data_IF_894449736637
#
_entry.id   IF_894449736637
#
_cell.length_a   1.000
_cell.length_b   1.000
_cell.length_c   1.000
_cell.angle_alpha   90.00
_cell.angle_beta   90.00
_cell.angle_gamma   90.00
#
_symmetry.space_group_name_H-M   'P 1'
#
loop_
_entity.id
_entity.type
_entity.pdbx_description
1 polymer ?
#
# COMPACT_ATOMS: atom_id res chain seq x y z
N UNK A 1 5.76 -42.54 -49.11
CA UNK A 1 7.29 -41.69 -48.32
C UNK A 1 6.60 -40.24 -48.61
N UNK A 2 6.06 -40.28 -47.24
CA UNK A 2 6.33 -38.59 -47.44
C UNK A 2 5.92 -38.12 -45.96
N UNK A 3 7.09 -38.15 -45.23
CA UNK A 3 7.56 -38.38 -43.64
C UNK A 3 6.94 -36.71 -43.48
N UNK A 4 5.88 -36.35 -42.85
CA UNK A 4 5.30 -35.30 -41.86
C UNK A 4 6.45 -34.78 -40.35
N UNK A 5 7.11 -33.70 -41.09
CA UNK A 5 8.00 -33.07 -40.30
C UNK A 5 7.35 -32.32 -38.89
N UNK A 6 7.06 -32.88 -37.87
CA UNK A 6 6.44 -32.50 -36.66
C UNK A 6 7.09 -30.83 -36.24
N UNK A 7 5.86 -30.27 -36.32
CA UNK A 7 5.79 -28.88 -36.33
C UNK A 7 6.22 -28.46 -34.36
N UNK A 8 7.44 -28.17 -34.34
CA UNK A 8 8.06 -27.24 -33.41
C UNK A 8 7.07 -26.38 -32.51
N UNK A 9 6.62 -26.37 -31.06
CA UNK A 9 5.55 -25.76 -30.95
C UNK A 9 6.75 -24.84 -30.44
N UNK A 10 6.29 -23.46 -31.40
CA UNK A 10 6.74 -22.29 -30.48
C UNK A 10 6.22 -21.50 -29.58
N UNK A 11 6.81 -21.67 -28.22
CA UNK A 11 5.65 -21.42 -27.31
C UNK A 11 6.76 -20.33 -26.74
N UNK A 12 6.71 -18.84 -27.52
CA UNK A 12 6.90 -17.52 -26.69
C UNK A 12 6.55 -17.23 -25.51
N UNK A 13 7.34 -17.31 -24.54
CA UNK A 13 6.58 -16.51 -23.31
C UNK A 13 5.93 -16.04 -23.20
N UNK A 14 4.69 -15.72 -23.80
CA UNK A 14 3.69 -14.79 -23.34
C UNK A 14 3.33 -13.79 -22.07
N UNK A 15 3.73 -14.78 -21.27
CA UNK A 15 3.82 -14.73 -19.30
C UNK A 15 3.73 -13.62 -18.98
N UNK A 16 5.36 -12.82 -19.73
CA UNK A 16 6.27 -12.23 -18.56
C UNK A 16 6.04 -11.08 -19.24
N UNK A 17 5.41 -10.61 -20.57
CA UNK A 17 5.01 -9.56 -20.98
C UNK A 17 3.87 -8.77 -20.70
N UNK A 18 2.96 -9.33 -20.34
CA UNK A 18 1.53 -9.37 -19.68
C UNK A 18 1.79 -8.42 -18.58
N UNK A 19 2.14 -9.17 -17.41
CA UNK A 19 2.72 -8.91 -16.32
C UNK A 19 3.38 -7.81 -15.94
N UNK A 20 4.62 -7.69 -16.59
CA UNK A 20 5.11 -6.26 -16.02
C UNK A 20 4.41 -5.03 -17.03
N UNK A 21 4.00 -4.91 -18.14
CA UNK A 21 2.75 -3.86 -18.46
C UNK A 21 1.79 -3.58 -17.45
N UNK A 22 1.28 -5.26 -16.64
CA UNK A 22 0.05 -4.26 -15.91
C UNK A 22 0.70 -3.76 -14.72
N UNK A 23 1.91 -4.33 -13.82
CA UNK A 23 2.33 -4.00 -12.63
C UNK A 23 3.20 -2.64 -12.90
N UNK A 24 3.55 -2.53 -14.15
CA UNK A 24 4.44 -0.92 -14.29
C UNK A 24 3.40 -0.27 -14.76
N UNK A 25 1.84 -0.33 -15.16
CA UNK A 25 0.41 0.57 -14.89
C UNK A 25 0.68 1.03 -13.69
N UNK A 26 0.15 -0.31 -13.10
CA UNK A 26 -0.49 -0.37 -11.38
C UNK A 26 0.74 0.51 -10.61
N UNK A 27 1.95 0.23 -10.47
CA UNK A 27 2.71 1.59 -10.07
C UNK A 27 3.03 2.98 -10.50
N UNK A 28 2.70 3.11 -11.71
CA UNK A 28 2.27 4.58 -12.31
C UNK A 28 1.14 5.51 -11.46
N UNK A 29 0.13 4.37 -11.59
CA UNK A 29 -1.18 5.52 -11.36
C UNK A 29 -1.10 5.44 -9.66
N UNK A 30 -0.75 3.88 -9.13
CA UNK A 30 -0.78 4.10 -7.75
C UNK A 30 0.20 5.08 -6.78
N UNK A 31 1.76 5.68 -7.41
CA UNK A 31 2.80 6.37 -6.91
C UNK A 31 2.02 7.63 -7.64
N UNK A 32 1.66 7.86 -8.68
CA UNK A 32 0.95 9.33 -9.32
C UNK A 32 -0.24 9.67 -8.04
N UNK A 33 -0.83 8.75 -8.02
CA UNK A 33 -2.52 9.28 -6.70
C UNK A 33 -2.00 9.55 -5.52
N UNK A 34 -0.50 9.10 -4.80
CA UNK A 34 -0.14 8.95 -3.88
C UNK A 34 0.31 10.68 -3.91
N UNK A 35 1.28 10.70 -4.55
CA UNK A 35 2.23 12.16 -5.11
C UNK A 35 0.65 12.99 -4.89
N UNK A 36 -0.29 13.13 -5.62
CA UNK A 36 -1.21 14.05 -5.81
C UNK A 36 -1.88 14.34 -4.66
N UNK A 37 -2.19 13.04 -3.86
CA UNK A 37 -3.31 13.20 -2.48
C UNK A 37 -2.12 13.87 -1.58
N UNK A 38 -0.96 13.29 -1.67
CA UNK A 38 0.09 14.28 -0.94
C UNK A 38 0.27 15.77 -1.11
N UNK A 39 0.10 16.34 -2.10
CA UNK A 39 0.00 18.18 -2.64
C UNK A 39 -1.06 18.02 -1.90
N UNK A 40 -2.27 17.53 -1.76
CA UNK A 40 -3.66 18.18 -1.43
C UNK A 40 -3.57 17.99 -0.01
N UNK A 41 -3.34 17.25 0.52
CA UNK A 41 -2.69 16.70 1.97
C UNK A 41 -1.84 18.78 2.32
N UNK A 42 -0.65 18.89 1.75
CA UNK A 42 -0.36 20.31 1.90
C UNK A 42 -0.88 20.96 1.97
N UNK A 43 -1.61 21.01 1.00
CA UNK A 43 -2.56 22.41 0.96
C UNK A 43 -4.22 22.76 1.91
N UNK A 44 -4.44 21.16 2.86
CA UNK A 44 -5.59 21.76 3.81
C UNK A 44 -4.82 21.39 5.14
N UNK A 45 -3.40 21.04 4.96
CA UNK A 45 -2.33 21.24 6.26
C UNK A 45 -2.59 22.86 7.14
N UNK A 46 -2.81 23.76 6.41
CA UNK A 46 -2.86 24.87 7.21
C UNK A 46 -4.81 24.97 8.17
N UNK A 47 -5.24 24.81 7.16
CA UNK A 47 -6.62 24.05 7.37
C UNK A 47 -6.57 23.35 9.01
N UNK A 48 -6.43 22.27 8.86
CA UNK A 48 -6.22 21.33 9.77
C UNK A 48 -5.41 22.02 11.03
N UNK A 49 -4.36 22.32 10.92
CA UNK A 49 -3.21 22.92 11.37
C UNK A 49 -4.54 24.08 13.00
N UNK A 50 -5.08 24.61 12.16
CA UNK A 50 -5.88 25.64 13.08
C UNK A 50 -7.34 25.17 13.43
N UNK A 51 -7.72 23.83 13.15
CA UNK A 51 -8.52 23.37 13.49
C UNK A 51 -7.84 22.30 15.05
N UNK A 52 -7.04 21.43 14.29
CA UNK A 52 -6.47 20.26 15.15
C UNK A 52 -5.26 21.12 16.30
N UNK A 53 -4.99 22.45 15.73
CA UNK A 53 -4.00 23.13 16.50
C UNK A 53 -2.39 22.62 16.85
N UNK A 54 -2.09 21.93 15.75
CA UNK A 54 -0.87 21.30 14.88
C UNK A 54 -0.78 21.01 13.79
N UNK A 55 0.51 21.42 13.79
CA UNK A 55 1.00 21.41 11.82
C UNK A 55 1.99 19.77 11.33
N UNK A 56 1.64 20.01 10.23
CA UNK A 56 2.09 18.51 9.41
C UNK A 56 1.39 17.24 9.20
N UNK A 57 -0.02 17.41 9.62
CA UNK A 57 -0.98 16.02 9.47
C UNK A 57 -1.33 16.08 8.00
N UNK A 58 -1.63 17.26 7.78
CA UNK A 58 -2.48 17.78 6.30
C UNK A 58 -1.63 16.35 5.29
N UNK A 59 -0.17 16.73 5.12
CA UNK A 59 0.78 15.60 4.26
C UNK A 59 0.59 14.49 4.92
N UNK A 60 0.34 13.46 5.74
CA UNK A 60 0.59 12.25 5.98
C UNK A 60 -0.77 11.79 6.24
N UNK A 61 -2.03 12.83 6.50
CA UNK A 61 -3.28 12.56 5.80
C UNK A 61 -3.38 12.07 4.05
N UNK A 62 -2.91 13.30 3.36
CA UNK A 62 -2.70 13.05 1.76
C UNK A 62 -2.45 12.01 1.55
N UNK A 63 -0.89 11.80 1.84
CA UNK A 63 -0.42 10.63 1.75
C UNK A 63 -1.27 9.16 1.83
N UNK A 64 -1.46 9.36 3.10
CA UNK A 64 -2.04 7.69 3.36
C UNK A 64 -3.65 7.76 2.97
N UNK A 65 -4.67 8.40 2.89
CA UNK A 65 -5.86 8.45 2.58
C UNK A 65 -5.42 8.59 0.85
N UNK A 66 -4.74 9.00 0.34
CA UNK A 66 -4.42 8.75 -1.06
C UNK A 66 -3.76 7.05 -1.70
N UNK A 67 -2.83 6.75 -1.01
CA UNK A 67 -2.47 5.23 -0.66
C UNK A 67 -3.82 4.59 -0.38
N UNK A 68 -4.77 4.73 0.27
CA UNK A 68 -5.65 3.96 0.08
C UNK A 68 -6.86 3.66 -0.76
N UNK A 69 -6.80 4.93 -1.47
CA UNK A 69 -8.12 4.49 -2.30
C UNK A 69 -7.13 4.33 -3.43
N UNK A 70 -6.13 4.52 -4.00
CA UNK A 70 -5.12 4.05 -5.08
C UNK A 70 -5.16 2.74 -5.10
N UNK A 71 -5.09 2.13 -3.55
CA UNK A 71 -4.70 0.49 -3.63
C UNK A 71 -6.05 0.01 -4.03
N UNK A 72 -7.40 0.69 -3.43
CA UNK A 72 -8.89 -0.15 -3.78
C UNK A 72 -9.00 0.09 -5.01
N UNK A 73 -8.43 0.90 -6.01
CA UNK A 73 -8.68 1.63 -7.22
C UNK A 73 -8.20 0.40 -8.00
N UNK A 74 -6.56 0.15 -7.28
CA UNK A 74 -5.56 -0.49 -8.34
C UNK A 74 -5.96 -2.18 -8.18
N UNK A 75 -6.59 -2.50 -7.09
CA UNK A 75 -6.95 -3.98 -7.02
C UNK A 75 -8.46 -3.82 -7.49
N UNK A 76 -9.33 -3.26 -8.02
CA UNK A 76 -10.39 -3.67 -8.51
C UNK A 76 -10.34 -4.16 -9.57
N UNK A 77 -9.71 -4.64 -10.34
CA UNK A 77 -9.69 -5.59 -11.03
C UNK A 77 -9.75 -7.16 -11.03
N UNK A 78 -9.53 -7.08 -9.53
CA UNK A 78 -9.13 -9.02 -9.13
C UNK A 78 -10.24 -8.84 -8.31
N UNK A 79 -11.45 -7.75 -8.27
CA UNK A 79 -12.81 -8.25 -7.65
C UNK A 79 -13.13 -7.34 -6.61
N UNK A 80 -14.21 -7.33 -5.79
CA UNK A 80 -14.09 -6.35 -4.97
C UNK A 80 -14.29 -6.82 -3.69
N UNK A 81 -13.52 -7.84 -3.39
CA UNK A 81 -13.41 -8.12 -2.10
C UNK A 81 -11.69 -7.43 -1.71
N UNK A 82 -11.06 -8.00 -3.21
CA UNK A 82 -9.64 -7.76 -2.75
C UNK A 82 -9.53 -6.24 -3.21
N UNK A 83 -10.32 -5.80 -4.05
CA UNK A 83 -10.26 -3.77 -3.62
C UNK A 83 -10.68 -3.60 -2.21
N UNK A 84 -11.92 -4.10 -1.10
CA UNK A 84 -12.16 -3.59 -0.20
C UNK A 84 -11.11 -4.24 0.79
N UNK A 85 -10.63 -5.39 0.57
CA UNK A 85 -9.38 -5.82 1.42
C UNK A 85 -7.73 -4.36 1.56
N UNK A 86 -7.38 -4.00 -0.04
CA UNK A 86 -6.56 -3.67 -0.70
C UNK A 86 -6.48 -2.25 0.43
N UNK A 87 -7.76 -1.66 0.01
CA UNK A 87 -8.46 -0.43 0.74
C UNK A 87 -7.75 -0.30 2.31
N UNK A 88 -8.83 -1.24 3.02
CA UNK A 88 -8.87 -1.13 4.11
C UNK A 88 -7.69 -1.59 4.98
N UNK A 89 -6.60 -2.33 4.23
CA UNK A 89 -5.31 -2.84 4.71
C UNK A 89 -4.66 -1.29 4.68
N UNK A 90 -4.52 -1.12 3.91
CA UNK A 90 -3.77 0.28 3.39
C UNK A 90 -3.98 1.50 3.93
N UNK A 91 -5.30 1.47 4.56
CA UNK A 91 -5.79 2.49 5.75
C UNK A 91 -5.48 2.40 7.15
N UNK A 92 -5.30 0.85 7.48
CA UNK A 92 -4.92 0.54 8.79
C UNK A 92 -3.50 1.64 9.49
N UNK A 93 -2.28 1.95 8.68
CA UNK A 93 -1.27 2.94 9.13
C UNK A 93 -1.96 4.38 9.40
N UNK A 94 -3.60 4.94 8.77
CA UNK A 94 -4.31 6.27 9.56
C UNK A 94 -4.46 5.76 11.34
N UNK A 95 -4.54 5.35 11.72
CA UNK A 95 -4.84 5.02 12.95
C UNK A 95 -3.89 5.52 13.85
N UNK A 96 -2.60 4.94 13.67
CA UNK A 96 -1.78 5.71 14.75
C UNK A 96 -1.54 7.49 14.61
N UNK A 97 -1.42 7.89 12.88
CA UNK A 97 -1.57 9.23 12.34
C UNK A 97 -2.77 9.97 13.74
N UNK A 98 -3.97 9.34 13.39
CA UNK A 98 -5.31 9.52 13.54
C UNK A 98 -5.09 9.79 15.88
N UNK A 99 -4.30 8.96 16.11
CA UNK A 99 -4.22 9.00 17.81
C UNK A 99 -3.09 10.00 17.79
N UNK A 100 -2.42 10.00 17.20
CA UNK A 100 -1.28 11.59 17.18
C UNK A 100 -2.04 12.76 17.20
N UNK A 101 -2.74 12.80 16.22
CA UNK A 101 -3.55 14.15 16.02
C UNK A 101 -4.66 13.84 17.29
N UNK A 102 -5.17 13.11 17.41
CA UNK A 102 -6.02 13.54 19.20
C UNK A 102 -5.50 13.72 20.23
N UNK A 103 -4.15 13.53 20.20
CA UNK A 103 -2.98 14.02 21.58
C UNK A 103 -2.58 15.35 21.33
N UNK A 104 -2.68 16.07 20.04
CA UNK A 104 -2.23 17.37 19.49
C UNK A 104 -0.54 17.47 19.71
N UNK A 105 0.04 16.21 19.46
CA UNK A 105 1.63 16.01 19.29
C UNK A 105 2.04 16.85 17.88
N UNK A 106 3.20 17.55 18.09
CA UNK A 106 3.57 17.90 16.68
C UNK A 106 4.08 17.43 16.13
N UNK A 107 3.93 17.13 14.78
CA UNK A 107 4.58 15.89 14.01
C UNK A 107 6.11 16.28 13.49
N UNK A 108 6.59 17.73 13.76
CA UNK A 108 7.68 18.06 13.52
C UNK A 108 8.57 17.62 14.94
N UNK A 109 8.29 17.57 15.81
CA UNK A 109 8.88 16.90 17.25
C UNK A 109 9.78 15.59 16.48
N UNK A 110 10.82 16.13 16.98
CA UNK A 110 11.71 14.56 16.63
C UNK A 110 11.35 13.24 17.69
N UNK A 111 10.50 13.18 18.50
CA UNK A 111 10.08 12.21 19.39
C UNK A 111 9.05 11.62 18.63
N UNK A 112 8.03 12.27 17.81
CA UNK A 112 6.72 12.13 16.90
C UNK A 112 7.59 11.23 15.71
N UNK A 113 8.19 11.92 14.88
CA UNK A 113 9.24 11.27 13.79
C UNK A 113 9.90 9.70 14.42
N UNK A 114 11.00 10.00 14.93
CA UNK A 114 10.73 8.68 15.86
C UNK A 114 9.99 7.62 16.14
N UNK A 115 8.81 7.95 16.94
CA UNK A 115 7.74 7.10 17.50
C UNK A 115 7.21 6.45 16.37
N UNK A 116 7.12 7.22 15.46
CA UNK A 116 6.36 6.99 14.05
C UNK A 116 7.77 5.96 13.14
N UNK A 117 8.47 6.37 12.85
CA UNK A 117 9.43 5.20 12.44
C UNK A 117 9.21 4.16 12.95
N UNK A 118 9.75 3.61 14.18
CA UNK A 118 9.74 2.76 15.36
C UNK A 118 8.57 2.27 15.14
N UNK A 119 7.64 2.83 14.89
CA UNK A 119 6.04 1.96 15.09
C UNK A 119 5.59 1.46 13.63
N UNK A 120 6.51 2.23 12.74
CA UNK A 120 6.53 1.21 11.37
C UNK A 120 7.33 0.57 10.87
N UNK A 121 8.40 0.63 11.56
CA UNK A 121 9.36 -1.30 11.66
C UNK A 121 8.53 -1.74 12.00
N UNK A 122 8.05 -2.12 13.95
CA UNK A 122 7.37 -2.80 14.68
C UNK A 122 6.23 -3.32 13.77
N UNK A 123 5.73 -2.58 12.95
CA UNK A 123 4.50 -3.28 12.14
C UNK A 123 4.67 -3.96 10.73
N UNK A 124 6.08 -3.62 10.39
CA UNK A 124 6.47 -4.44 9.23
C UNK A 124 7.26 -5.27 9.61
N UNK A 125 7.64 -5.81 10.90
CA UNK A 125 8.15 -6.74 11.58
C UNK A 125 6.93 -7.85 11.97
N UNK A 126 5.91 -7.16 12.48
CA UNK A 126 4.95 -8.03 12.71
C UNK A 126 4.28 -8.53 11.61
N UNK A 127 4.25 -7.63 9.96
CA UNK A 127 3.59 -8.52 9.01
C UNK A 127 4.23 -9.18 8.53
N UNK A 128 5.94 -9.25 8.23
CA UNK A 128 6.34 -10.04 7.57
C UNK A 128 7.01 -11.31 8.68
N UNK A 129 6.87 -11.04 10.03
CA UNK A 129 6.66 -12.32 11.14
C UNK A 129 5.60 -13.16 11.36
N UNK A 130 4.19 -12.34 10.83
CA UNK A 130 2.94 -13.59 10.77
C UNK A 130 2.72 -14.12 9.95
N UNK A 131 3.63 -13.48 8.95
CA UNK A 131 3.21 -14.52 7.63
C UNK A 131 4.23 -15.84 7.42
N UNK A 132 5.91 -15.53 8.36
CA UNK A 132 6.10 -17.12 8.30
C UNK A 132 5.53 -18.16 9.63
N UNK A 133 4.83 -17.18 10.56
CA UNK A 133 3.68 -17.93 11.39
C UNK A 133 2.57 -18.66 10.11
N UNK A 134 1.86 -17.92 9.62
CA UNK A 134 0.94 -18.62 8.99
C UNK A 134 1.48 -19.59 7.50
N UNK A 135 2.17 -19.35 7.06
CA UNK A 135 3.04 -20.00 6.15
C UNK A 135 3.63 -21.56 7.24
N UNK A 136 3.80 -21.80 8.46
CA UNK A 136 3.70 -22.80 9.36
C UNK A 136 2.27 -23.93 9.52
N UNK A 137 1.92 -22.94 9.79
CA UNK A 137 0.16 -24.11 9.83
C UNK A 137 -0.17 -24.44 9.03
N UNK A 138 -0.36 -23.99 7.37
CA UNK A 138 -0.50 -24.72 6.48
C UNK A 138 0.60 -26.12 6.12
N UNK A 139 1.87 -25.96 6.26
CA UNK A 139 2.26 -27.26 6.31
C UNK A 139 2.01 -28.21 7.42
N UNK A 140 1.31 -28.36 8.43
CA UNK A 140 0.72 -28.78 9.67
C UNK A 140 -0.38 -29.44 9.50
N UNK A 141 -1.44 -28.70 8.64
CA UNK A 141 -2.65 -28.86 8.10
C UNK A 141 -2.56 -30.29 6.66
N UNK A 142 -1.21 -30.64 6.06
CA UNK A 142 -0.95 -31.62 4.69
C UNK A 142 -0.43 -32.82 5.54
N UNK A 143 -0.49 -32.89 6.90
CA UNK A 143 0.29 -34.50 7.43
C UNK A 143 -1.19 -35.02 8.22
#
# INVERSE_FOLDING_TARGET
MTDKVPEVPTTTPKIVDNDFRRFFRFGTIDNSLLVFSMMCGMSIDAFLARRIGVKGYGTMLGACVGNSISDGVAASPEGRNAAIGALVGSAMPLAPVFVAMAFKAPFESRNVRIGVGLSSAAFLGLAFGMRSWFDRDDKEQDK
#
